data_IF_081240456224
#
_entry.id   IF_081240456224
#
_cell.length_a   1.000
_cell.length_b   1.000
_cell.length_c   1.000
_cell.angle_alpha   90.00
_cell.angle_beta   90.00
_cell.angle_gamma   90.00
#
_symmetry.space_group_name_H-M   'P 1'
#
loop_
_entity.id
_entity.type
_entity.pdbx_description
1 polymer ?
#
# COMPACT_ATOMS: atom_id res chain seq x y z
N UNK A 1 5.18 -25.43 20.15
CA UNK A 1 6.54 -25.45 21.17
C UNK A 1 6.00 -26.14 22.08
N UNK A 2 6.93 -26.89 22.66
CA UNK A 2 6.69 -27.71 23.76
C UNK A 2 7.25 -27.23 25.37
N UNK A 3 6.32 -26.72 26.09
CA UNK A 3 6.58 -26.18 27.58
C UNK A 3 7.01 -27.23 28.30
N UNK A 4 7.95 -27.03 29.17
CA UNK A 4 8.25 -27.92 30.12
C UNK A 4 6.77 -27.90 31.60
N UNK A 5 6.93 -28.81 32.33
CA UNK A 5 5.77 -28.58 33.34
C UNK A 5 5.77 -27.70 34.68
N UNK A 6 6.86 -26.34 34.23
CA UNK A 6 6.92 -25.43 35.29
C UNK A 6 5.94 -24.05 34.80
N UNK A 7 4.98 -24.30 33.41
CA UNK A 7 4.15 -23.42 32.56
C UNK A 7 3.11 -23.75 32.99
N UNK A 8 2.24 -22.69 33.65
CA UNK A 8 0.96 -22.52 33.84
C UNK A 8 0.19 -22.63 32.33
N UNK A 9 -1.02 -23.07 32.28
CA UNK A 9 -1.59 -22.62 31.08
C UNK A 9 -1.95 -21.05 30.70
N UNK A 10 -1.83 -19.92 31.03
CA UNK A 10 -1.41 -18.89 31.52
C UNK A 10 -0.15 -18.30 30.79
N UNK A 11 1.01 -18.67 31.52
CA UNK A 11 1.85 -18.55 30.73
C UNK A 11 2.38 -19.42 29.84
N UNK A 12 2.01 -20.17 29.23
CA UNK A 12 1.73 -20.25 27.97
C UNK A 12 1.54 -19.68 26.73
N UNK A 13 0.24 -19.23 27.33
CA UNK A 13 -0.33 -18.07 26.33
C UNK A 13 0.25 -16.94 26.20
N UNK A 14 0.78 -16.22 27.72
CA UNK A 14 1.51 -15.48 27.39
C UNK A 14 3.01 -15.20 26.79
N UNK A 15 3.81 -16.54 26.82
CA UNK A 15 5.39 -16.78 26.12
C UNK A 15 5.04 -16.61 24.59
N UNK A 16 3.96 -17.33 24.27
CA UNK A 16 3.23 -17.08 22.71
C UNK A 16 3.62 -15.88 22.28
N UNK A 17 2.64 -14.92 23.17
CA UNK A 17 2.34 -13.87 22.39
C UNK A 17 3.59 -12.70 22.55
N UNK A 18 4.86 -12.95 23.71
CA UNK A 18 5.70 -12.50 24.28
C UNK A 18 6.29 -13.07 22.66
N UNK A 19 6.38 -13.90 21.98
CA UNK A 19 7.30 -14.15 21.45
C UNK A 19 6.79 -13.84 19.64
N UNK A 20 5.49 -13.99 19.46
CA UNK A 20 5.11 -12.43 18.29
C UNK A 20 5.51 -11.55 18.52
N UNK A 21 5.38 -10.66 19.82
CA UNK A 21 5.49 -9.38 19.73
C UNK A 21 7.25 -9.06 19.25
N UNK A 22 8.59 -10.16 20.37
CA UNK A 22 9.35 -9.95 19.80
C UNK A 22 9.86 -10.55 18.46
N UNK A 23 8.94 -11.16 17.55
CA UNK A 23 9.26 -10.93 16.01
C UNK A 23 8.50 -9.97 15.25
N UNK A 24 7.42 -9.35 15.53
CA UNK A 24 6.60 -8.71 14.71
C UNK A 24 7.47 -7.23 14.70
N UNK A 25 8.18 -7.12 15.66
CA UNK A 25 8.78 -5.57 15.73
C UNK A 25 10.62 -5.93 15.90
N UNK A 26 10.51 -7.19 15.33
CA UNK A 26 12.13 -7.73 15.68
C UNK A 26 12.97 -6.68 17.10
N UNK A 27 12.31 -7.15 17.47
CA UNK A 27 13.12 -6.41 18.91
C UNK A 27 14.50 -7.07 19.42
N UNK A 28 15.48 -6.18 19.80
CA UNK A 28 16.92 -6.98 19.57
C UNK A 28 16.50 -7.20 21.25
N UNK A 29 17.58 -8.38 21.85
CA UNK A 29 17.97 -9.04 22.90
C UNK A 29 18.00 -7.98 23.95
N UNK A 30 18.96 -7.02 23.80
CA UNK A 30 19.27 -6.07 24.98
C UNK A 30 18.30 -5.22 25.27
N UNK A 31 16.88 -4.92 24.21
CA UNK A 31 15.93 -4.91 24.92
C UNK A 31 15.22 -5.67 25.23
N UNK A 32 14.60 -6.73 25.78
CA UNK A 32 14.20 -7.32 26.19
C UNK A 32 14.54 -8.52 27.17
N UNK A 33 16.01 -8.54 27.26
CA UNK A 33 16.69 -9.07 28.50
C UNK A 33 15.87 -8.24 29.74
N UNK A 34 16.11 -6.96 29.88
CA UNK A 34 15.61 -6.17 31.57
C UNK A 34 16.52 -6.57 32.61
N UNK A 35 18.16 -6.73 32.07
CA UNK A 35 18.54 -7.12 33.21
C UNK A 35 18.48 -8.53 33.52
N UNK A 36 18.11 -9.32 33.07
CA UNK A 36 18.07 -10.63 32.83
C UNK A 36 18.92 -11.48 32.08
N UNK A 37 19.83 -12.86 32.21
CA UNK A 37 20.78 -13.07 31.53
C UNK A 37 19.91 -13.75 30.51
N UNK A 38 20.95 -13.34 28.98
CA UNK A 38 20.32 -13.53 28.11
C UNK A 38 20.00 -15.11 27.85
N UNK A 39 20.48 -15.89 28.07
CA UNK A 39 20.17 -17.68 28.13
C UNK A 39 19.28 -18.13 29.14
N UNK A 40 18.85 -17.11 29.96
CA UNK A 40 17.57 -17.05 31.12
C UNK A 40 16.40 -17.55 30.72
N UNK A 41 16.56 -15.70 29.82
CA UNK A 41 15.52 -15.35 29.18
C UNK A 41 15.10 -16.25 28.00
N UNK A 42 15.51 -16.37 27.25
CA UNK A 42 15.79 -17.46 25.97
C UNK A 42 15.38 -19.05 26.38
N UNK A 43 15.48 -19.16 27.18
CA UNK A 43 14.79 -20.49 28.00
C UNK A 43 13.62 -20.69 28.22
N UNK A 44 13.12 -19.22 29.06
CA UNK A 44 11.81 -18.59 29.22
C UNK A 44 10.70 -18.81 27.91
N UNK A 45 10.97 -17.75 26.61
CA UNK A 45 10.91 -17.60 25.62
C UNK A 45 10.66 -19.17 24.65
N UNK A 46 11.49 -19.68 24.96
CA UNK A 46 11.35 -20.87 24.28
C UNK A 46 10.85 -22.38 25.14
N UNK A 47 10.04 -21.88 25.72
CA UNK A 47 9.42 -22.71 26.81
C UNK A 47 10.18 -23.99 27.74
N UNK A 48 11.73 -24.09 27.77
CA UNK A 48 12.59 -25.05 28.46
C UNK A 48 12.94 -24.93 29.43
N UNK A 49 12.49 -23.60 30.49
CA UNK A 49 12.95 -23.19 31.79
C UNK A 49 12.94 -24.67 32.44
N UNK A 50 13.95 -24.52 33.59
CA UNK A 50 14.27 -25.46 34.10
C UNK A 50 13.43 -25.39 35.54
N UNK A 51 13.28 -23.47 35.50
CA UNK A 51 12.87 -23.01 36.78
C UNK A 51 11.55 -22.56 36.54
N UNK A 52 10.85 -22.13 37.49
CA UNK A 52 9.08 -21.41 37.06
C UNK A 52 9.57 -20.06 36.68
N UNK A 53 9.35 -19.97 35.46
CA UNK A 53 9.22 -18.87 34.21
C UNK A 53 8.20 -17.20 35.39
N UNK A 54 7.90 -17.45 36.10
CA UNK A 54 6.98 -16.42 36.42
C UNK A 54 7.08 -14.92 36.68
N UNK A 55 8.54 -14.80 37.34
CA UNK A 55 9.09 -13.62 37.52
C UNK A 55 9.60 -12.87 36.41
N UNK A 56 10.15 -13.82 35.23
CA UNK A 56 10.55 -13.27 34.24
C UNK A 56 9.11 -12.49 33.31
N UNK A 57 8.58 -14.18 32.83
CA UNK A 57 7.26 -14.13 32.24
C UNK A 57 6.65 -12.45 32.56
N UNK A 58 6.05 -12.17 33.48
CA UNK A 58 5.50 -10.88 34.19
C UNK A 58 6.20 -9.90 33.77
N UNK A 59 7.90 -9.70 34.10
CA UNK A 59 8.65 -8.63 33.99
C UNK A 59 8.27 -8.35 32.49
N UNK A 60 8.27 -9.13 31.51
CA UNK A 60 8.23 -9.27 30.06
C UNK A 60 7.18 -8.76 29.66
N UNK A 61 5.52 -9.20 30.32
CA UNK A 61 4.60 -8.84 30.20
C UNK A 61 4.38 -6.99 30.22
N UNK A 62 4.82 -6.70 31.56
CA UNK A 62 4.84 -5.53 31.90
C UNK A 62 5.27 -5.27 31.17
N UNK A 63 6.70 -5.28 30.83
CA UNK A 63 7.69 -4.28 29.86
C UNK A 63 6.32 -3.88 28.60
N UNK A 64 6.46 -5.01 27.75
CA UNK A 64 5.71 -5.20 26.66
C UNK A 64 4.06 -4.22 26.43
N UNK A 65 3.34 -5.14 27.47
CA UNK A 65 1.56 -4.65 27.54
C UNK A 65 1.59 -4.06 28.10
N UNK A 66 1.83 -3.87 29.31
CA UNK A 66 1.66 -3.23 31.10
C UNK A 66 0.17 -3.82 31.53
N UNK A 67 -0.70 -3.23 31.19
CA UNK A 67 -2.01 -3.63 31.90
C UNK A 67 -2.95 -4.69 31.06
N UNK A 68 -2.46 -4.43 29.99
CA UNK A 68 -3.35 -4.94 28.41
C UNK A 68 -4.12 -6.87 29.05
N UNK A 69 -4.95 -6.92 29.35
CA UNK A 69 -5.11 -8.34 29.64
C UNK A 69 -4.85 -9.32 28.48
N UNK A 70 -4.37 -10.40 28.72
CA UNK A 70 -4.03 -11.54 28.13
C UNK A 70 -5.13 -12.27 27.25
N UNK A 71 -6.76 -11.96 28.27
CA UNK A 71 -7.56 -12.29 27.66
C UNK A 71 -7.96 -11.61 26.45
N UNK A 72 -7.75 -10.57 26.31
CA UNK A 72 -8.44 -9.20 25.31
C UNK A 72 -7.66 -9.77 23.77
N UNK A 73 -6.65 -10.85 23.97
CA UNK A 73 -5.74 -11.44 22.85
C UNK A 73 -6.11 -12.92 22.32
N UNK A 74 -7.12 -13.48 23.48
CA UNK A 74 -7.55 -14.60 23.02
C UNK A 74 -9.19 -14.90 21.99
N UNK A 75 -9.56 -13.79 21.97
CA UNK A 75 -11.53 -13.74 21.83
C UNK A 75 -12.30 -13.10 23.14
N UNK A 76 -11.29 -12.33 24.12
CA UNK A 76 -12.36 -11.35 24.94
C UNK A 76 -13.05 -10.19 24.34
N UNK A 77 -14.57 -10.72 25.19
CA UNK A 77 -15.54 -9.78 24.12
C UNK A 77 -15.13 -7.83 24.29
N UNK A 78 -14.20 -7.43 24.37
CA UNK A 78 -14.13 -5.94 24.60
C UNK A 78 -13.40 -5.93 23.08
N UNK A 79 -12.74 -6.57 21.89
CA UNK A 79 -12.15 -6.09 20.89
C UNK A 79 -12.87 -7.04 19.95
N UNK A 80 -13.47 -6.22 18.66
CA UNK A 80 -14.12 -6.87 17.52
C UNK A 80 -13.27 -7.83 16.74
N UNK A 81 -13.91 -8.92 16.39
CA UNK A 81 -12.96 -9.90 15.42
C UNK A 81 -12.21 -9.36 14.28
N UNK A 82 -12.34 -8.13 14.23
CA UNK A 82 -12.40 -7.50 12.89
C UNK A 82 -10.27 -7.57 13.31
N UNK A 83 -9.74 -7.36 14.42
CA UNK A 83 -8.94 -7.21 14.52
C UNK A 83 -8.06 -8.78 14.42
N UNK A 84 -6.74 -9.15 13.74
CA UNK A 84 -6.53 -9.99 14.19
C UNK A 84 -5.49 -10.52 15.24
N UNK A 85 -4.23 -11.01 15.13
CA UNK A 85 -3.43 -11.54 16.73
C UNK A 85 -2.41 -10.13 16.74
N UNK A 86 -2.24 -10.05 15.57
CA UNK A 86 -1.10 -9.32 15.45
C UNK A 86 -1.36 -7.61 15.20
N UNK A 87 -2.61 -7.30 15.16
CA UNK A 87 -3.09 -6.09 15.02
C UNK A 87 -3.61 -5.89 17.10
N UNK A 88 -3.72 -6.69 17.77
CA UNK A 88 -4.08 -6.72 19.06
C UNK A 88 -2.72 -6.43 20.13
N UNK A 89 -1.61 -7.12 18.98
CA UNK A 89 -0.21 -6.80 19.64
C UNK A 89 0.33 -4.66 19.52
N UNK A 90 -0.13 -4.90 18.53
CA UNK A 90 -0.18 -3.51 17.60
C UNK A 90 -0.82 -2.76 19.10
N UNK A 91 -1.57 -2.53 18.87
CA UNK A 91 -2.97 -1.72 19.80
C UNK A 91 -2.79 -2.17 21.29
N UNK A 92 -2.21 -3.04 21.85
CA UNK A 92 -1.62 -3.15 23.37
C UNK A 92 -0.13 -2.21 23.41
N UNK A 93 1.01 -2.16 22.66
CA UNK A 93 1.76 -1.21 22.46
C UNK A 93 1.38 0.23 22.06
N UNK A 94 0.42 0.40 21.25
CA UNK A 94 -0.17 2.12 21.22
C UNK A 94 -0.73 2.04 22.55
N UNK A 95 -1.38 1.45 23.42
CA UNK A 95 -1.88 2.26 24.41
C UNK A 95 -0.81 2.29 25.49
N UNK A 96 -0.22 1.34 25.54
CA UNK A 96 1.02 1.62 26.70
C UNK A 96 1.62 2.70 26.44
N UNK A 97 2.05 2.74 25.33
CA UNK A 97 3.05 4.34 24.68
C UNK A 97 2.30 5.39 24.86
N UNK A 98 0.49 5.22 25.07
CA UNK A 98 -0.12 6.53 25.43
C UNK A 98 -0.28 6.70 26.46
N UNK A 99 -0.04 5.96 27.54
CA UNK A 99 0.24 5.98 28.92
C UNK A 99 1.51 6.44 29.63
N UNK A 100 2.46 5.74 28.79
CA UNK A 100 3.19 6.28 28.85
C UNK A 100 4.05 7.94 28.85
N UNK A 101 3.25 8.24 27.88
CA UNK A 101 3.31 10.22 27.20
C UNK A 101 2.79 10.45 28.31
N UNK A 102 1.34 9.91 28.48
CA UNK A 102 0.61 11.57 29.61
C UNK A 102 1.19 11.26 30.99
N UNK A 103 1.77 10.00 31.52
CA UNK A 103 2.62 10.57 32.41
C UNK A 103 4.31 11.17 32.65
N UNK A 104 4.55 11.25 31.47
CA UNK A 104 5.96 11.47 31.00
C UNK A 104 4.93 13.54 30.75
N UNK A 105 3.75 13.62 30.95
CA UNK A 105 3.69 15.49 30.39
C UNK A 105 3.33 15.57 28.68
N UNK A 106 3.72 14.67 28.26
CA UNK A 106 3.82 15.05 26.62
C UNK A 106 2.51 14.38 25.99
N UNK A 107 1.18 14.19 26.65
CA UNK A 107 -0.14 13.90 26.47
C UNK A 107 -0.07 13.94 24.55
N UNK A 108 -0.33 12.70 24.57
CA UNK A 108 -0.63 12.36 23.02
C UNK A 108 -2.45 11.82 23.13
N UNK A 109 -3.71 12.66 22.65
CA UNK A 109 -4.90 12.77 22.69
C UNK A 109 -5.41 12.10 21.54
N UNK A 110 -6.36 11.43 21.51
CA UNK A 110 -7.05 10.93 20.12
C UNK A 110 -7.32 12.16 19.35
N UNK A 111 -7.51 12.92 19.89
CA UNK A 111 -7.72 14.75 18.81
C UNK A 111 -6.73 14.77 18.16
N UNK A 112 -5.42 14.76 18.55
CA UNK A 112 -3.76 15.06 18.26
C UNK A 112 -3.43 14.03 16.85
N UNK A 113 -3.86 12.71 17.49
CA UNK A 113 -3.78 11.44 16.33
C UNK A 113 -4.66 11.97 15.35
N UNK A 114 -5.85 12.39 15.37
CA UNK A 114 -6.95 12.40 14.56
C UNK A 114 -6.62 13.86 13.62
N UNK A 115 -5.75 14.45 13.75
CA UNK A 115 -5.45 15.87 13.30
C UNK A 115 -4.31 15.28 12.40
N UNK A 116 -3.57 14.73 13.07
CA UNK A 116 -2.27 14.05 12.29
C UNK A 116 -2.17 13.19 11.14
N UNK A 117 -3.30 12.54 11.47
CA UNK A 117 -3.83 11.21 10.56
C UNK A 117 -4.67 11.33 9.19
N UNK A 118 -5.58 13.34 9.46
CA UNK A 118 -6.02 13.45 8.98
C UNK A 118 -7.35 12.93 8.89
N UNK A 119 -7.63 12.60 9.79
CA UNK A 119 -9.03 11.18 10.06
C UNK A 119 -9.87 11.76 11.48
N UNK A 120 -10.61 11.41 11.32
CA UNK A 120 -11.89 11.68 12.28
C UNK A 120 -11.73 11.26 14.11
N UNK A 121 -11.91 12.26 15.07
CA UNK A 121 -11.29 11.55 16.34
C UNK A 121 -12.19 10.75 16.87
N UNK A 122 -13.33 10.28 16.19
CA UNK A 122 -14.25 9.34 16.38
C UNK A 122 -13.63 8.02 15.77
N UNK A 123 -13.33 8.02 14.81
CA UNK A 123 -12.48 6.76 13.94
C UNK A 123 -11.57 6.57 14.77
N UNK A 124 -10.53 7.49 15.26
CA UNK A 124 -9.47 7.32 16.27
C UNK A 124 -9.73 6.24 17.64
N UNK A 125 -10.90 6.88 18.27
CA UNK A 125 -11.27 6.56 19.54
C UNK A 125 -11.77 5.31 19.31
N UNK A 126 -12.92 4.89 18.29
CA UNK A 126 -13.20 3.22 17.86
C UNK A 126 -11.98 2.19 17.84
N UNK A 127 -10.77 2.87 16.45
CA UNK A 127 -9.46 2.32 16.68
C UNK A 127 -9.07 1.72 17.95
N UNK A 128 -8.74 2.98 18.44
CA UNK A 128 -7.91 2.41 19.78
C UNK A 128 -8.80 2.11 20.83
N UNK A 129 -9.74 1.81 20.63
CA UNK A 129 -10.96 1.32 21.44
C UNK A 129 -11.35 -0.46 20.97
N UNK A 130 -10.58 -0.56 20.19
CA UNK A 130 -10.50 -2.38 19.74
C UNK A 130 -12.44 -2.84 19.12
N UNK A 131 -13.00 -1.22 18.81
CA UNK A 131 -14.28 -1.86 18.17
C UNK A 131 -14.33 -1.17 16.68
N UNK A 132 -13.54 -1.36 15.73
CA UNK A 132 -13.46 -0.18 14.69
C UNK A 132 -13.74 -1.66 13.97
N UNK A 133 -15.24 -1.39 13.04
CA UNK A 133 -15.84 -2.56 11.92
C UNK A 133 -15.16 -2.87 10.87
N UNK A 134 -13.88 -1.95 9.94
CA UNK A 134 -13.22 -2.49 9.22
C UNK A 134 -12.09 -2.82 9.52
N UNK A 135 -11.14 -3.29 8.43
CA UNK A 135 -9.58 -3.56 8.32
C UNK A 135 -8.82 -2.46 9.96
N UNK A 136 -8.29 -2.73 10.58
CA UNK A 136 -7.63 -1.74 11.27
C UNK A 136 -6.30 -1.92 11.43
N UNK A 137 -5.81 -2.93 10.98
CA UNK A 137 -4.16 -2.88 10.90
C UNK A 137 -3.33 -1.86 10.16
N UNK A 138 -3.57 -1.27 9.00
CA UNK A 138 -3.23 0.03 8.50
C UNK A 138 -2.78 1.01 9.11
N UNK A 139 -4.18 1.33 10.02
CA UNK A 139 -4.55 2.71 10.36
C UNK A 139 -3.63 2.43 12.00
N UNK A 140 -3.64 1.35 12.61
CA UNK A 140 -2.73 0.57 13.78
C UNK A 140 -1.29 0.80 13.64
N UNK A 141 -0.79 0.66 12.50
CA UNK A 141 0.76 1.12 11.88
C UNK A 141 0.70 2.38 11.78
N UNK A 142 0.13 3.36 11.14
CA UNK A 142 0.28 4.54 10.79
C UNK A 142 0.25 5.28 12.59
N UNK A 143 -0.71 5.35 13.42
CA UNK A 143 -0.97 5.30 14.99
C UNK A 143 0.31 4.84 15.56
N UNK A 144 0.76 3.91 15.31
CA UNK A 144 2.23 3.55 16.04
C UNK A 144 3.71 4.07 15.31
N UNK A 145 3.67 4.91 14.07
CA UNK A 145 4.86 5.73 13.39
C UNK A 145 4.84 7.05 13.65
N UNK A 146 3.39 7.65 14.50
CA UNK A 146 3.50 9.05 14.69
C UNK A 146 3.62 8.80 16.18
N UNK A 147 3.37 7.62 17.05
CA UNK A 147 3.83 7.46 18.94
C UNK A 147 5.61 7.10 18.85
N UNK A 148 6.15 6.52 17.98
CA UNK A 148 7.98 6.24 17.88
C UNK A 148 7.95 6.93 16.76
N UNK A 149 8.25 8.52 16.10
CA UNK A 149 9.12 8.36 15.27
C UNK A 149 11.03 7.70 15.26
N UNK A 150 10.97 7.20 14.35
CA UNK A 150 12.58 6.72 14.17
C UNK A 150 13.70 7.99 14.79
N UNK A 151 13.59 8.12 16.10
CA UNK A 151 15.07 9.16 16.16
C UNK A 151 15.72 8.62 15.57
N UNK A 152 16.45 9.31 14.66
CA UNK A 152 17.86 8.96 13.81
C UNK A 152 18.41 10.12 14.65
N UNK A 153 19.22 9.60 15.83
CA UNK A 153 19.64 10.95 16.54
C UNK A 153 21.38 10.49 16.20
N UNK A 154 21.83 11.13 15.29
CA UNK A 154 23.00 11.62 15.07
C UNK A 154 24.04 11.42 16.06
N UNK A 155 24.61 10.66 16.21
CA UNK A 155 26.04 10.20 16.56
C UNK A 155 27.15 10.42 15.86
N UNK A 156 28.06 10.84 15.52
CA UNK A 156 29.16 10.79 15.03
C UNK A 156 29.92 9.28 14.49
N UNK A 157 29.80 8.92 13.40
CA UNK A 157 30.25 8.25 12.45
C UNK A 157 31.41 7.41 12.84
N UNK A 158 31.48 6.24 13.49
CA UNK A 158 32.95 5.19 13.51
C UNK A 158 32.47 4.40 12.43
N UNK A 159 33.62 4.85 11.36
CA UNK A 159 33.20 3.96 9.97
C UNK A 159 33.32 2.23 10.27
N UNK A 160 32.13 2.03 10.35
CA UNK A 160 31.63 0.74 10.04
C UNK A 160 31.41 0.66 8.72
N UNK A 161 31.63 -0.38 7.72
CA UNK A 161 31.41 -0.79 6.65
C UNK A 161 29.39 -1.28 6.54
N UNK A 162 28.94 -0.27 5.79
CA UNK A 162 27.34 -0.76 6.48
C UNK A 162 26.69 -2.26 5.64
N UNK A 163 26.35 -2.78 7.16
CA UNK A 163 26.01 -3.97 6.15
C UNK A 163 24.83 -3.92 5.41
N UNK A 164 24.76 -4.57 4.74
CA UNK A 164 23.91 -4.67 3.38
C UNK A 164 22.71 -5.29 3.97
N UNK A 165 21.37 -4.53 4.12
CA UNK A 165 20.24 -4.39 3.99
C UNK A 165 19.78 -5.49 3.04
N UNK A 166 18.95 -6.70 3.84
CA UNK A 166 18.52 -7.93 2.85
C UNK A 166 17.78 -7.12 1.82
N UNK A 167 18.61 -7.65 0.30
CA UNK A 167 17.70 -7.18 -0.95
C UNK A 167 16.64 -7.68 -1.27
N UNK A 168 15.23 -6.76 -1.37
CA UNK A 168 14.23 -6.86 -1.38
C UNK A 168 13.84 -7.63 -2.44
N UNK A 169 12.69 -8.78 -2.29
CA UNK A 169 12.48 -9.60 -3.02
C UNK A 169 11.64 -8.85 -3.72
N UNK A 170 11.28 -8.15 -4.94
CA UNK A 170 10.20 -8.22 -6.27
C UNK A 170 9.53 -9.32 -6.72
N UNK A 171 8.35 -9.19 -5.81
CA UNK A 171 6.98 -10.14 -6.45
C UNK A 171 6.30 -9.62 -6.64
N UNK A 172 5.57 -9.95 -7.90
CA UNK A 172 4.60 -9.54 -8.71
C UNK A 172 3.51 -9.21 -8.10
N UNK A 173 2.54 -7.98 -8.01
CA UNK A 173 1.70 -7.23 -7.16
C UNK A 173 2.27 -7.02 -5.80
N UNK A 174 2.93 -7.22 -4.95
CA UNK A 174 4.14 -6.71 -3.82
C UNK A 174 4.86 -5.60 -4.31
N UNK A 175 4.98 -5.02 -5.67
CA UNK A 175 5.76 -3.94 -5.72
C UNK A 175 5.84 -2.62 -5.17
N UNK A 176 6.37 -2.02 -4.08
CA UNK A 176 5.76 -0.62 -3.16
C UNK A 176 5.34 0.52 -4.50
N UNK A 177 4.94 1.09 -3.97
CA UNK A 177 4.33 2.56 -5.10
C UNK A 177 5.55 3.48 -4.79
N UNK A 178 5.95 4.08 -6.08
CA UNK A 178 6.99 5.00 -6.28
C UNK A 178 6.55 6.19 -7.12
N UNK A 179 6.41 6.91 -6.91
CA UNK A 179 5.72 8.70 -7.28
C UNK A 179 7.08 8.97 -8.76
N UNK A 180 5.97 8.17 -9.71
CA UNK A 180 6.15 9.07 -10.96
C UNK A 180 5.60 9.84 -11.83
N UNK A 181 5.82 10.32 -13.06
CA UNK A 181 4.76 11.47 -14.06
C UNK A 181 3.09 11.07 -13.92
N UNK A 182 3.27 9.54 -13.90
CA UNK A 182 1.90 8.81 -14.70
C UNK A 182 1.47 8.67 -13.16
N UNK A 183 1.53 8.18 -12.45
CA UNK A 183 0.84 8.58 -11.06
C UNK A 183 0.26 10.30 -10.85
N UNK A 184 1.12 10.93 -10.73
CA UNK A 184 0.59 12.47 -10.94
C UNK A 184 0.33 12.98 -12.08
N UNK A 185 0.43 12.81 -13.18
CA UNK A 185 -0.96 12.91 -14.15
C UNK A 185 -2.42 12.33 -13.72
N UNK A 186 -2.37 11.11 -13.42
CA UNK A 186 -3.86 10.33 -12.70
C UNK A 186 -4.51 11.17 -11.85
N UNK A 187 -3.31 11.38 -10.56
CA UNK A 187 -3.58 12.55 -9.73
C UNK A 187 -4.65 13.72 -9.91
N UNK A 188 -3.89 14.31 -11.22
CA UNK A 188 -4.18 15.74 -11.52
C UNK A 188 -5.54 15.55 -12.55
N UNK A 189 -5.81 14.52 -13.33
CA UNK A 189 -6.95 13.91 -14.17
C UNK A 189 -8.27 13.80 -13.13
N UNK A 190 -7.68 13.16 -11.78
CA UNK A 190 -9.12 12.65 -11.02
C UNK A 190 -9.18 14.47 -9.78
N UNK A 191 -8.43 15.09 -9.82
CA UNK A 191 -8.66 16.20 -9.11
C UNK A 191 -9.07 17.40 -9.99
N UNK A 192 -9.05 17.17 -11.29
CA UNK A 192 -10.02 18.24 -12.20
C UNK A 192 -11.13 17.91 -12.84
N UNK A 193 -11.50 16.16 -12.77
CA UNK A 193 -12.57 15.81 -12.66
C UNK A 193 -13.95 15.75 -11.43
N UNK A 194 -13.06 16.07 -10.59
CA UNK A 194 -13.57 16.17 -9.05
C UNK A 194 -14.12 17.69 -8.80
N UNK A 195 -13.03 18.60 -9.03
CA UNK A 195 -13.61 20.12 -9.15
C UNK A 195 -14.35 20.28 -9.98
N UNK A 196 -14.23 20.18 -11.22
CA UNK A 196 -15.10 20.51 -12.31
C UNK A 196 -16.49 19.95 -12.13
N UNK A 197 -16.34 18.60 -11.86
CA UNK A 197 -17.71 17.67 -11.56
C UNK A 197 -18.22 17.08 -12.95
N UNK A 198 -16.81 16.73 -13.94
CA UNK A 198 -16.93 16.77 -15.19
C UNK A 198 -16.36 15.16 -15.86
N UNK A 199 -16.07 15.02 -16.54
CA UNK A 199 -15.15 13.80 -17.39
C UNK A 199 -13.60 13.82 -17.24
N UNK A 200 -12.59 13.45 -17.24
CA UNK A 200 -11.63 13.71 -17.34
C UNK A 200 -11.28 11.94 -18.10
N UNK A 201 -10.31 12.20 -19.07
CA UNK A 201 -9.63 11.38 -19.74
C UNK A 201 -8.36 11.34 -19.47
N UNK A 202 -7.30 10.00 -19.40
CA UNK A 202 -5.93 9.75 -19.36
C UNK A 202 -5.88 8.29 -20.11
N UNK A 203 -5.05 8.58 -21.14
CA UNK A 203 -4.22 7.11 -21.97
C UNK A 203 -3.22 7.14 -22.01
N UNK A 204 -2.77 6.49 -21.73
CA UNK A 204 -1.03 5.98 -21.59
C UNK A 204 -1.18 4.39 -21.67
N UNK A 205 0.18 4.08 -22.67
CA UNK A 205 0.74 2.72 -22.88
C UNK A 205 0.88 1.77 -21.42
N UNK A 206 0.23 0.27 -22.10
CA UNK A 206 0.47 -0.42 -21.14
C UNK A 206 1.94 -0.45 -20.61
N UNK A 207 1.71 -0.90 -18.91
CA UNK A 207 2.97 -1.03 -18.48
C UNK A 207 3.88 0.32 -17.89
N UNK A 208 2.81 1.64 -18.09
CA UNK A 208 3.47 2.62 -17.71
C UNK A 208 2.90 3.12 -16.24
N UNK A 209 2.61 2.15 -15.17
CA UNK A 209 1.94 2.21 -13.61
C UNK A 209 0.56 2.95 -13.56
N UNK A 210 -0.58 3.00 -14.87
CA UNK A 210 -1.58 3.30 -14.46
C UNK A 210 -2.69 2.80 -13.23
N UNK A 211 -2.82 1.76 -13.63
CA UNK A 211 -3.72 0.93 -12.36
C UNK A 211 -2.95 1.09 -10.92
N UNK A 212 -1.40 1.10 -10.65
CA UNK A 212 -0.88 1.44 -9.34
C UNK A 212 -0.91 3.25 -9.45
N UNK A 213 -1.55 3.87 -9.93
CA UNK A 213 -1.48 5.57 -9.83
C UNK A 213 -3.20 5.50 -9.02
N UNK A 214 -3.77 4.69 -9.88
CA UNK A 214 -5.20 4.67 -9.28
C UNK A 214 -5.66 3.98 -8.15
N UNK A 215 -4.92 3.52 -7.45
CA UNK A 215 -5.27 2.18 -6.63
C UNK A 215 -4.25 3.35 -5.77
N UNK A 216 -3.72 3.66 -5.69
CA UNK A 216 -2.79 4.99 -4.90
C UNK A 216 -3.70 5.93 -4.65
N UNK A 217 -4.36 6.86 -4.99
CA UNK A 217 -5.03 7.63 -5.62
C UNK A 217 -6.71 7.34 -4.56
N UNK A 218 -7.35 6.01 -4.82
CA UNK A 218 -8.10 5.61 -4.26
C UNK A 218 -7.62 5.12 -2.76
N UNK A 219 -6.59 4.84 -2.26
CA UNK A 219 -5.70 4.73 -1.09
C UNK A 219 -6.25 6.18 0.14
N UNK A 220 -5.77 7.54 -0.72
CA UNK A 220 -5.52 8.41 -0.18
C UNK A 220 -7.04 9.15 -0.48
N UNK A 221 -7.88 8.49 -0.82
CA UNK A 221 -9.11 8.93 -1.05
C UNK A 221 -10.65 8.09 -1.11
N UNK A 222 -11.02 7.83 -0.01
CA UNK A 222 -11.96 6.73 0.43
C UNK A 222 -13.14 6.70 -0.46
N UNK A 223 -13.35 8.01 -0.73
CA UNK A 223 -14.98 8.56 -1.70
C UNK A 223 -14.49 8.35 -3.01
N UNK A 224 -13.57 7.75 -3.73
CA UNK A 224 -13.61 7.19 -4.68
C UNK A 224 -13.94 5.82 -5.20
N UNK A 225 -14.34 5.99 -6.43
CA UNK A 225 -15.32 4.82 -6.80
C UNK A 225 -14.74 4.40 -7.89
N UNK A 226 -13.95 3.08 -7.83
CA UNK A 226 -13.50 2.27 -8.67
C UNK A 226 -13.96 1.16 -9.30
N UNK A 227 -14.05 0.78 -10.67
CA UNK A 227 -13.98 0.24 -11.22
C UNK A 227 -12.74 -0.35 -12.13
N UNK A 228 -13.22 -1.46 -12.35
CA UNK A 228 -11.94 -2.35 -13.78
C UNK A 228 -12.69 -2.93 -14.27
N UNK A 229 -12.31 -2.79 -15.94
CA UNK A 229 -12.87 -2.59 -16.82
C UNK A 229 -11.98 -4.05 -17.62
N UNK A 230 -13.08 -4.68 -18.06
CA UNK A 230 -12.81 -5.37 -19.00
C UNK A 230 -13.64 -5.97 -20.15
N UNK A 231 -13.12 -7.23 -21.05
CA UNK A 231 -14.02 -6.96 -22.65
C UNK A 231 -15.20 -7.60 -22.15
N UNK A 232 -15.82 -8.32 -20.80
CA UNK A 232 -16.94 -8.53 -20.40
C UNK A 232 -17.86 -6.75 -19.80
N UNK A 233 -17.24 -6.04 -19.79
CA UNK A 233 -18.11 -4.72 -18.85
C UNK A 233 -18.84 -4.29 -19.97
N UNK A 234 -19.85 -4.06 -19.56
CA UNK A 234 -21.14 -3.47 -20.71
C UNK A 234 -22.02 -2.58 -19.21
N UNK A 235 -22.77 -1.59 -19.71
CA UNK A 235 -23.77 -0.86 -18.96
C UNK A 235 -23.98 -1.73 -17.66
N UNK A 236 -24.68 -3.25 -17.73
CA UNK A 236 -25.35 -3.51 -16.48
C UNK A 236 -23.43 -3.97 -15.39
N UNK A 237 -22.70 -4.44 -16.17
CA UNK A 237 -21.46 -4.32 -14.98
C UNK A 237 -20.92 -3.25 -14.24
N UNK A 238 -21.49 -2.08 -14.78
CA UNK A 238 -21.10 -0.26 -14.79
C UNK A 238 -21.80 -0.18 -13.38
N UNK A 239 -23.08 -0.44 -13.56
CA UNK A 239 -23.83 -0.07 -12.35
C UNK A 239 -24.07 -1.15 -11.76
N UNK A 240 -23.95 -2.27 -12.23
CA UNK A 240 -23.53 -3.49 -10.40
C UNK A 240 -22.28 -3.02 -9.66
N UNK A 241 -21.27 -2.79 -10.20
CA UNK A 241 -19.85 -2.63 -9.62
C UNK A 241 -20.49 -1.40 -8.71
N UNK A 242 -21.39 -0.10 -9.10
CA UNK A 242 -21.33 1.10 -8.65
C UNK A 242 -22.10 1.10 -7.31
N UNK A 243 -23.48 0.24 -7.50
CA UNK A 243 -24.33 -0.08 -6.74
C UNK A 243 -24.02 -1.10 -5.72
N UNK A 244 -22.93 -1.77 -5.77
CA UNK A 244 -22.53 -2.72 -4.77
C UNK A 244 -21.53 -2.00 -3.83
N UNK A 245 -20.60 -1.21 -4.63
CA UNK A 245 -20.06 -0.32 -4.07
C UNK A 245 -20.33 1.06 -2.97
N UNK A 246 -22.01 1.67 -3.36
CA UNK A 246 -22.80 2.38 -2.62
C UNK A 246 -23.60 1.25 -1.83
N UNK A 247 -23.82 0.04 -1.67
CA UNK A 247 -24.56 -0.22 -0.85
C UNK A 247 -26.16 -0.38 -1.71
N UNK A 248 -26.01 -0.08 -2.56
CA UNK A 248 -28.06 -0.21 -3.38
C UNK A 248 -28.32 -1.79 -3.20
N UNK A 249 -29.39 -1.88 -3.15
CA UNK A 249 -29.78 -3.27 -2.87
C UNK A 249 -30.02 -3.57 -4.85
N UNK A 250 -30.10 -4.77 -4.86
CA UNK A 250 -30.66 -5.13 -6.46
C UNK A 250 -31.63 -4.99 -6.93
N UNK A 251 -31.63 -4.33 -8.42
CA UNK A 251 -33.19 -3.56 -8.74
C UNK A 251 -32.70 -3.89 -10.62
N UNK A 252 -33.56 -3.35 -11.07
CA UNK A 252 -33.41 -3.44 -12.37
C UNK A 252 -32.52 -2.39 -12.85
N UNK A 253 -31.62 -1.98 -13.81
CA UNK A 253 -31.20 -1.18 -14.41
C UNK A 253 -31.59 -0.15 -14.62
N UNK A 254 -32.81 0.48 -14.78
CA UNK A 254 -33.15 1.30 -14.64
C UNK A 254 -33.40 2.02 -13.10
N UNK A 255 -33.92 1.21 -12.43
CA UNK A 255 -33.89 1.61 -10.92
C UNK A 255 -32.71 1.47 -9.97
N UNK A 256 -31.72 0.93 -10.91
CA UNK A 256 -30.62 0.80 -10.36
C UNK A 256 -29.52 1.93 -10.66
N UNK A 257 -29.60 2.84 -12.11
CA UNK A 257 -28.94 4.21 -12.58
C UNK A 257 -29.55 5.20 -11.17
N UNK A 258 -31.07 5.40 -11.91
CA UNK A 258 -31.59 6.45 -10.16
C UNK A 258 -31.10 6.12 -9.22
N UNK A 259 -31.39 5.54 -8.32
CA UNK A 259 -30.67 5.14 -7.24
C UNK A 259 -29.25 5.42 -6.80
N UNK A 260 -28.65 5.41 -7.85
CA UNK A 260 -27.01 5.80 -7.94
C UNK A 260 -26.73 6.82 -7.77
N UNK A 261 -27.69 7.33 -9.24
CA UNK A 261 -27.83 9.02 -9.48
C UNK A 261 -27.97 9.74 -7.87
N UNK A 262 -29.06 9.40 -7.07
CA UNK A 262 -29.86 9.80 -6.02
C UNK A 262 -28.58 10.03 -5.24
N UNK A 263 -28.17 8.61 -4.63
CA UNK A 263 -26.69 8.68 -3.94
C UNK A 263 -25.92 9.19 -4.10
N UNK A 264 -25.47 9.55 -5.48
CA UNK A 264 -24.39 10.70 -5.66
C UNK A 264 -24.76 11.77 -6.31
N UNK A 265 -25.62 12.18 -5.73
CA UNK A 265 -26.36 13.84 -6.18
C UNK A 265 -25.44 14.49 -5.11
N UNK A 266 -24.90 16.04 -5.98
CA UNK A 266 -24.48 16.96 -5.54
C UNK A 266 -22.93 16.35 -4.32
N UNK A 267 -22.79 14.93 -4.28
CA UNK A 267 -21.67 14.50 -3.40
C UNK A 267 -20.03 14.98 -4.28
N UNK A 268 -18.99 14.64 -3.40
CA UNK A 268 -17.72 15.06 -3.81
C UNK A 268 -17.41 14.46 -4.54
N UNK A 269 -17.75 12.71 -4.32
CA UNK A 269 -17.68 11.45 -4.99
C UNK A 269 -16.89 11.50 -6.27
N UNK A 270 -15.75 10.86 -6.44
CA UNK A 270 -15.29 10.47 -7.96
C UNK A 270 -15.41 9.06 -8.25
N UNK A 271 -15.48 8.98 -9.52
CA UNK A 271 -15.78 7.50 -9.94
C UNK A 271 -14.60 7.56 -11.40
N UNK A 272 -13.95 6.28 -10.91
CA UNK A 272 -13.38 6.21 -11.71
C UNK A 272 -13.09 4.59 -12.30
N UNK A 273 -13.08 4.92 -13.66
CA UNK A 273 -13.11 3.23 -14.53
C UNK A 273 -11.43 3.13 -15.47
N UNK A 274 -11.14 2.19 -14.54
CA UNK A 274 -9.75 1.86 -15.28
C UNK A 274 -10.04 0.68 -16.46
N UNK A 275 -8.62 0.68 -17.69
CA UNK A 275 -8.91 -0.28 -18.64
C UNK A 275 -10.16 0.62 -19.52
N UNK A 276 -10.84 1.23 -19.68
CA UNK A 276 -11.84 2.12 -20.34
C UNK A 276 -12.23 1.73 -21.95
N UNK A 277 -10.56 1.54 -22.31
CA UNK A 277 -10.47 1.26 -23.85
C UNK A 277 -11.42 -0.55 -24.14
N UNK A 278 -10.71 -1.12 -23.08
CA UNK A 278 -11.14 -2.66 -23.07
C UNK A 278 -13.04 -2.79 -23.23
N UNK A 279 -13.69 -1.76 -22.47
CA UNK A 279 -14.89 -1.78 -22.29
C UNK A 279 -15.90 -2.34 -23.48
N UNK A 280 -16.98 -2.66 -23.25
CA UNK A 280 -18.16 -2.82 -24.52
C UNK A 280 -18.54 -1.06 -24.76
N UNK A 281 -18.83 -0.85 -26.07
CA UNK A 281 -18.99 0.64 -26.39
C UNK A 281 -20.25 1.13 -25.48
N UNK A 282 -21.27 0.18 -25.10
CA UNK A 282 -22.37 0.93 -24.05
C UNK A 282 -21.99 1.09 -22.74
N UNK A 283 -20.60 0.60 -22.47
CA UNK A 283 -20.25 0.88 -20.89
C UNK A 283 -20.38 2.15 -20.29
N UNK A 284 -19.85 3.09 -21.30
CA UNK A 284 -19.65 4.57 -21.04
C UNK A 284 -20.88 5.40 -20.86
N UNK A 285 -22.04 5.15 -21.49
CA UNK A 285 -23.53 5.52 -21.24
C UNK A 285 -23.86 5.69 -20.15
N UNK A 286 -23.66 5.07 -19.02
CA UNK A 286 -24.25 5.22 -17.56
C UNK A 286 -23.50 6.35 -16.71
N UNK A 287 -22.03 6.60 -17.22
CA UNK A 287 -21.40 7.11 -16.48
C UNK A 287 -20.92 8.36 -16.91
N UNK A 288 -21.29 8.80 -18.06
CA UNK A 288 -21.96 10.19 -18.47
C UNK A 288 -22.79 10.50 -18.18
N UNK A 289 -24.63 9.92 -17.89
CA UNK A 289 -25.28 9.68 -17.26
C UNK A 289 -25.55 10.02 -16.00
N UNK A 290 -24.74 9.67 -15.30
CA UNK A 290 -24.76 9.91 -13.91
C UNK A 290 -23.76 11.07 -13.63
N UNK A 291 -22.15 11.60 -14.11
CA UNK A 291 -21.52 12.45 -14.50
C UNK A 291 -22.73 13.87 -14.38
N UNK A 292 -23.41 13.51 -15.36
CA UNK A 292 -24.77 14.83 -15.74
C UNK A 292 -25.56 15.11 -14.78
N UNK A 293 -26.57 14.05 -14.43
CA UNK A 293 -27.22 14.03 -13.39
C UNK A 293 -27.26 13.90 -11.91
N UNK A 294 -26.10 13.83 -11.42
CA UNK A 294 -25.66 13.35 -9.98
C UNK A 294 -24.61 14.44 -10.15
N UNK A 295 -23.92 15.38 -10.89
CA UNK A 295 -22.59 16.41 -10.80
C UNK A 295 -21.60 15.77 -9.99
N UNK A 296 -21.08 14.82 -10.34
CA UNK A 296 -19.67 14.03 -9.79
C UNK A 296 -18.94 13.62 -10.98
N UNK A 297 -17.62 13.76 -10.54
CA UNK A 297 -16.15 13.82 -11.35
C UNK A 297 -16.47 12.50 -12.35
N UNK A 298 -15.93 12.02 -12.97
CA UNK A 298 -15.65 10.92 -13.87
C UNK A 298 -14.12 11.09 -14.71
N UNK A 299 -13.28 9.55 -14.16
CA UNK A 299 -12.72 9.26 -14.66
C UNK A 299 -12.22 8.18 -15.39
N UNK A 300 -12.05 8.44 -16.80
CA UNK A 300 -11.67 7.34 -17.91
C UNK A 300 -9.89 7.08 -17.83
N UNK A 301 -9.84 5.80 -18.04
CA UNK A 301 -8.15 5.73 -18.09
C UNK A 301 -8.44 4.37 -18.85
N UNK A 302 -7.28 4.52 -19.38
CA UNK A 302 -6.90 3.45 -20.68
C UNK A 302 -5.85 3.28 -21.56
N UNK A 303 -5.77 2.15 -22.56
CA UNK A 303 -4.38 2.11 -23.31
C UNK A 303 -5.11 3.81 -24.42
N UNK A 304 -4.07 4.29 -25.14
CA UNK A 304 -3.91 4.93 -26.30
C UNK A 304 -5.15 4.57 -27.25
N UNK A 305 -5.52 3.32 -27.09
CA UNK A 305 -6.95 3.72 -27.78
C UNK A 305 -8.14 3.49 -27.59
N UNK A 306 -7.68 4.49 -26.31
CA UNK A 306 -9.36 5.12 -25.77
C UNK A 306 -9.52 6.26 -26.03
N UNK A 307 -8.31 7.06 -27.15
CA UNK A 307 -8.61 7.92 -27.60
C UNK A 307 -9.00 7.58 -28.71
N UNK A 308 -8.29 7.00 -29.58
CA UNK A 308 -8.75 6.56 -31.09
C UNK A 308 -10.94 6.18 -30.99
N UNK A 309 -10.72 5.29 -29.83
CA UNK A 309 -12.40 5.07 -29.61
C UNK A 309 -13.19 6.31 -29.11
N UNK A 310 -12.27 6.77 -28.32
CA UNK A 310 -13.18 8.40 -28.55
C UNK A 310 -13.62 9.45 -29.33
N UNK A 311 -12.70 9.49 -30.24
CA UNK A 311 -12.42 10.59 -31.22
C UNK A 311 -13.21 10.13 -32.31
N UNK A 312 -13.23 9.13 -32.78
CA UNK A 312 -13.29 8.52 -34.31
C UNK A 312 -14.83 8.19 -34.17
N UNK A 313 -15.44 7.48 -33.14
CA UNK A 313 -16.77 7.03 -33.10
C UNK A 313 -17.61 7.92 -32.93
N UNK A 314 -18.63 8.33 -34.01
CA UNK A 314 -19.96 9.47 -33.07
C UNK A 314 -20.41 9.32 -32.28
N UNK A 315 -20.50 8.09 -31.68
CA UNK A 315 -21.33 7.97 -30.63
C UNK A 315 -20.82 8.11 -28.93
N UNK A 316 -19.47 8.70 -29.51
CA UNK A 316 -18.84 9.28 -27.89
C UNK A 316 -18.46 10.57 -28.32
N UNK A 317 -19.08 11.46 -29.02
CA UNK A 317 -18.98 12.79 -29.14
C UNK A 317 -20.07 13.44 -27.67
N UNK A 318 -20.93 12.63 -27.50
CA UNK A 318 -21.72 13.36 -25.97
C UNK A 318 -20.28 13.02 -24.87
N UNK A 319 -19.84 11.95 -24.77
CA UNK A 319 -18.65 12.11 -23.72
C UNK A 319 -17.61 13.22 -24.06
N UNK A 320 -16.82 12.83 -25.26
CA UNK A 320 -15.88 13.94 -25.48
C UNK A 320 -15.98 15.60 -25.16
N UNK A 321 -17.50 15.89 -25.56
CA UNK A 321 -17.76 17.25 -25.08
C UNK A 321 -18.15 17.84 -23.92
N UNK A 322 -17.89 16.93 -23.42
CA UNK A 322 -17.96 16.89 -21.73
C UNK A 322 -16.54 16.83 -20.52
N UNK A 323 -15.53 16.30 -21.65
CA UNK A 323 -14.03 15.76 -21.23
C UNK A 323 -13.79 17.32 -20.54
N UNK A 324 -13.13 17.34 -19.20
CA UNK A 324 -12.54 18.98 -18.85
C UNK A 324 -11.42 18.70 -18.92
N UNK A 325 -11.07 17.62 -18.73
CA UNK A 325 -9.25 16.82 -18.90
C UNK A 325 -8.55 16.00 -19.59
N UNK A 326 -7.69 16.96 -20.91
CA UNK A 326 -7.46 15.68 -21.85
C UNK A 326 -5.76 15.59 -22.14
N UNK A 327 -4.75 15.23 -21.21
CA UNK A 327 -3.46 15.30 -21.66
C UNK A 327 -3.24 14.63 -22.69
N UNK A 328 -2.16 14.58 -23.43
CA UNK A 328 -1.86 14.27 -24.35
C UNK A 328 -0.97 12.83 -24.05
N UNK A 329 -1.63 11.68 -24.90
CA UNK A 329 -1.15 10.52 -24.75
C UNK A 329 0.36 9.73 -24.25
N UNK A 330 0.68 9.25 -23.07
CA UNK A 330 1.56 8.80 -22.60
C UNK A 330 2.21 7.88 -23.00
N UNK A 331 3.23 7.80 -24.17
CA UNK A 331 3.87 6.60 -24.83
C UNK A 331 4.86 6.08 -23.81
N UNK A 332 5.90 6.40 -23.28
CA UNK A 332 7.10 5.99 -22.43
C UNK A 332 6.62 7.32 -21.08
N UNK A 333 7.64 6.25 -20.64
CA UNK A 333 8.04 7.36 -19.41
C UNK A 333 9.04 7.82 -19.34
N UNK A 334 9.60 9.10 -19.03
CA UNK A 334 11.00 9.92 -18.85
C UNK A 334 12.00 9.63 -18.55
N UNK A 335 13.00 9.26 -18.70
CA UNK A 335 14.64 9.01 -18.31
C UNK A 335 14.40 8.78 -16.76
N UNK A 336 14.08 10.05 -15.78
CA UNK A 336 14.16 10.58 -14.53
C UNK A 336 13.02 9.63 -14.27
N UNK A 337 12.11 9.25 -14.47
CA UNK A 337 11.19 8.16 -13.56
C UNK A 337 11.72 6.66 -14.01
N UNK A 338 12.04 6.31 -15.19
CA UNK A 338 12.89 4.95 -15.06
C UNK A 338 13.95 4.98 -14.24
N UNK A 339 14.56 5.83 -14.21
CA UNK A 339 16.01 6.48 -12.74
C UNK A 339 15.33 6.22 -11.13
N UNK A 340 14.55 6.62 -11.21
CA UNK A 340 13.86 7.11 -10.02
C UNK A 340 13.36 5.27 -9.51
N UNK A 341 12.53 4.75 -10.71
CA UNK A 341 12.17 3.44 -10.49
C UNK A 341 13.19 2.56 -9.85
N UNK A 342 14.22 2.68 -10.42
CA UNK A 342 15.25 1.82 -10.33
C UNK A 342 16.47 2.04 -9.17
N UNK A 343 16.38 3.23 -8.42
CA UNK A 343 16.64 3.48 -7.15
C UNK A 343 16.04 3.24 -6.02
N UNK A 344 14.91 3.78 -6.17
CA UNK A 344 13.93 3.60 -4.75
C UNK A 344 14.10 2.01 -4.72
N UNK A 345 13.52 1.51 -5.66
CA UNK A 345 13.24 -0.09 -5.70
C UNK A 345 13.87 -1.14 -5.34
N UNK A 346 15.14 -0.86 -5.84
CA UNK A 346 16.17 -1.22 -5.49
C UNK A 346 17.14 -1.06 -4.08
N UNK A 347 16.31 -0.08 -3.51
CA UNK A 347 16.88 0.40 -2.22
C UNK A 347 18.54 1.54 -2.58
N UNK A 348 18.92 1.66 -3.26
CA UNK A 348 20.75 2.04 -4.08
C UNK A 348 21.41 0.34 -3.64
N UNK A 349 20.75 -0.47 -3.20
CA UNK A 349 21.42 -2.13 -3.12
C UNK A 349 22.27 -2.29 -4.62
N UNK A 350 21.70 -1.58 -5.77
CA UNK A 350 22.46 -1.95 -6.99
C UNK A 350 23.62 -0.79 -7.54
N UNK A 351 24.79 -1.35 -7.74
CA UNK A 351 25.89 0.23 -7.88
C UNK A 351 25.89 -0.63 -10.02
N UNK A 352 25.66 0.59 -10.65
CA UNK A 352 25.99 0.59 -11.88
C UNK A 352 27.13 1.16 -12.18
N UNK A 353 27.55 0.12 -13.57
CA UNK A 353 29.16 0.25 -13.79
C UNK A 353 29.38 1.80 -14.10
N UNK A 354 28.62 2.40 -15.04
CA UNK A 354 28.49 3.33 -15.40
C UNK A 354 27.58 4.53 -15.21
N UNK A 355 27.35 5.19 -13.92
CA UNK A 355 25.95 6.09 -14.01
C UNK A 355 26.36 7.48 -14.40
N UNK A 356 26.04 7.31 -15.78
CA UNK A 356 26.27 8.57 -16.66
C UNK A 356 25.27 9.07 -17.39
N UNK A 357 24.83 10.01 -17.99
CA UNK A 357 23.59 10.01 -18.83
C UNK A 357 23.35 9.01 -20.30
N UNK A 358 24.33 8.85 -20.93
CA UNK A 358 24.52 7.58 -21.93
C UNK A 358 24.13 6.38 -21.26
N UNK A 359 24.03 5.83 -20.48
CA UNK A 359 23.26 4.84 -19.37
C UNK A 359 22.32 5.14 -19.17
N UNK A 360 21.91 5.32 -19.02
CA UNK A 360 20.55 6.19 -18.34
C UNK A 360 20.12 5.99 -19.31
N UNK A 361 20.23 7.16 -20.69
CA UNK A 361 19.34 7.01 -22.34
C UNK A 361 19.35 5.23 -22.70
N UNK A 362 20.24 4.43 -22.79
CA UNK A 362 20.56 2.80 -23.01
C UNK A 362 19.70 2.25 -22.55
N UNK A 363 19.61 2.51 -21.12
CA UNK A 363 18.61 1.76 -20.33
C UNK A 363 16.88 2.03 -20.33
N UNK A 364 16.61 3.39 -20.55
CA UNK A 364 15.56 3.33 -20.67
C UNK A 364 15.18 2.97 -22.19
N UNK A 365 15.83 3.14 -23.18
CA UNK A 365 15.61 2.52 -24.67
C UNK A 365 15.74 1.00 -24.85
N UNK A 366 16.22 0.51 -24.07
CA UNK A 366 16.13 -0.90 -23.24
C UNK A 366 15.14 -1.32 -22.74
N UNK A 367 14.30 -0.80 -21.77
CA UNK A 367 13.59 -0.88 -21.27
C UNK A 367 12.06 -0.28 -21.68
N UNK A 368 12.13 0.35 -22.81
CA UNK A 368 11.18 1.07 -23.77
C UNK A 368 10.47 1.52 -23.34
N UNK A 369 10.90 2.77 -22.32
CA UNK A 369 10.80 3.75 -21.79
C UNK A 369 9.47 3.14 -20.42
N UNK A 370 9.33 1.75 -20.28
CA UNK A 370 8.35 0.58 -19.94
C UNK A 370 8.52 0.34 -18.05
N UNK A 371 7.89 0.83 -17.64
CA UNK A 371 7.58 0.23 -15.77
C UNK A 371 8.13 -1.09 -15.86
N UNK A 372 6.54 -1.49 -16.31
CA UNK A 372 6.44 -3.20 -16.55
C UNK A 372 7.92 -4.25 -16.74
N UNK A 373 8.30 -3.49 -18.02
CA UNK A 373 9.51 -3.75 -18.30
C UNK A 373 10.91 -4.07 -17.41
N UNK A 374 11.29 -2.90 -16.38
CA UNK A 374 11.93 -2.48 -15.70
C UNK A 374 11.70 -3.10 -14.67
N UNK A 375 10.40 -3.16 -13.94
CA UNK A 375 10.36 -3.61 -12.43
C UNK A 375 9.85 -5.37 -12.42
N UNK A 376 9.26 -5.82 -13.20
CA UNK A 376 8.98 -7.21 -13.22
C UNK A 376 9.82 -8.12 -14.43
N UNK A 377 10.23 -7.15 -15.12
CA UNK A 377 11.08 -8.40 -15.77
C UNK A 377 12.74 -8.20 -15.94
N UNK A 378 13.47 -6.93 -15.73
CA UNK A 378 14.78 -6.55 -15.21
C UNK A 378 15.05 -6.47 -13.59
N UNK A 379 14.70 -5.46 -12.86
CA UNK A 379 14.98 -6.00 -11.34
C UNK A 379 14.67 -6.90 -10.44
N UNK A 380 13.67 -7.68 -11.03
CA UNK A 380 13.72 -9.03 -10.21
C UNK A 380 15.25 -10.34 -10.42
N UNK A 381 15.85 -9.92 -11.99
CA UNK A 381 16.97 -11.07 -12.17
C UNK A 381 18.29 -10.30 -11.91
N UNK A 382 18.30 -8.78 -12.03
CA UNK A 382 19.12 -8.21 -11.16
C UNK A 382 19.45 -7.96 -9.98
N UNK A 383 18.60 -8.07 -8.98
CA UNK A 383 18.67 -8.30 -7.90
C UNK A 383 18.56 -9.63 -7.09
N UNK A 384 18.65 -10.93 -8.23
CA UNK A 384 18.67 -12.07 -8.15
C UNK A 384 20.65 -12.59 -8.29
N UNK A 385 20.97 -11.67 -9.28
CA UNK A 385 22.27 -11.81 -9.66
C UNK A 385 23.36 -11.03 -8.48
N UNK A 386 23.11 -9.78 -8.40
CA UNK A 386 23.80 -9.21 -7.26
C UNK A 386 23.98 -9.99 -5.53
N UNK A 387 22.58 -10.22 -5.34
CA UNK A 387 22.50 -11.31 -4.61
C UNK A 387 23.39 -12.15 -4.23
N UNK A 388 24.29 -13.21 -5.54
CA UNK A 388 24.89 -14.22 -5.10
C UNK A 388 26.33 -13.35 -5.55
N UNK A 389 26.60 -12.34 -6.26
CA UNK A 389 27.54 -11.47 -6.53
C UNK A 389 27.66 -9.84 -5.80
N UNK A 390 27.98 -9.96 -4.83
CA UNK A 390 27.85 -8.57 -4.35
C UNK A 390 28.50 -7.58 -4.48
N UNK A 391 29.66 -7.52 -5.00
CA UNK A 391 30.20 -6.87 -5.41
C UNK A 391 30.95 -6.54 -6.82
N UNK A 392 29.56 -7.04 -7.68
CA UNK A 392 29.39 -6.85 -9.36
C UNK A 392 29.00 -5.74 -9.53
N UNK A 393 28.77 -4.81 -9.88
CA UNK A 393 28.55 -3.44 -10.90
C UNK A 393 27.87 -4.10 -12.11
N UNK A 394 26.44 -3.52 -12.26
CA UNK A 394 25.26 -3.75 -13.60
C UNK A 394 26.01 -2.82 -14.42
N UNK A 395 26.45 -3.70 -15.42
CA UNK A 395 26.79 -2.96 -16.79
C UNK A 395 26.01 -3.41 -18.03
N UNK A 396 26.38 -3.29 -19.08
CA UNK A 396 25.19 -3.23 -20.45
C UNK A 396 25.34 -4.83 -20.77
N UNK A 397 26.47 -5.49 -20.53
CA UNK A 397 26.56 -7.39 -20.73
C UNK A 397 25.29 -7.76 -20.01
N UNK A 398 25.31 -7.34 -18.66
CA UNK A 398 24.55 -7.96 -17.92
C UNK A 398 23.26 -7.80 -18.01
N UNK A 399 22.63 -6.27 -18.34
CA UNK A 399 21.35 -6.08 -18.60
C UNK A 399 20.89 -7.02 -20.16
N UNK A 400 21.58 -6.70 -21.10
CA UNK A 400 21.51 -7.51 -22.00
C UNK A 400 21.36 -9.04 -22.43
N UNK A 401 22.25 -9.50 -21.50
CA UNK A 401 22.29 -11.17 -21.13
C UNK A 401 20.96 -11.77 -20.32
N UNK A 402 20.24 -10.62 -19.15
CA UNK A 402 19.55 -11.15 -18.81
C UNK A 402 18.00 -10.60 -19.91
N UNK A 403 17.62 -10.07 -20.86
CA UNK A 403 16.71 -9.68 -21.62
C UNK A 403 16.75 -10.93 -22.75
N UNK A 404 18.11 -10.76 -22.81
CA UNK A 404 17.97 -12.37 -24.23
C UNK A 404 17.46 -13.75 -23.83
N UNK A 405 17.99 -13.88 -22.57
CA UNK A 405 17.63 -14.88 -21.91
C UNK A 405 15.90 -14.99 -21.43
N UNK A 406 15.48 -13.84 -20.93
CA UNK A 406 14.35 -14.46 -20.03
C UNK A 406 13.33 -13.78 -21.74
N UNK A 407 13.83 -12.70 -22.44
CA UNK A 407 12.57 -11.75 -23.29
C UNK A 407 12.94 -12.14 -24.75
N UNK A 408 13.71 -13.47 -24.83
CA UNK A 408 14.32 -13.46 -26.52
C UNK A 408 14.58 -11.99 -26.83
N UNK A 409 15.23 -11.10 -26.76
CA UNK A 409 14.79 -9.54 -26.72
C UNK A 409 16.69 -9.55 -27.32
N UNK A 410 16.97 -9.40 -28.60
CA UNK A 410 18.47 -9.12 -29.20
C UNK A 410 19.03 -8.61 -28.14
N UNK A 411 20.64 -8.31 -28.23
CA UNK A 411 21.04 -7.37 -27.74
C UNK A 411 21.26 -6.33 -28.34
N UNK A 412 21.05 -4.90 -27.76
CA UNK A 412 21.06 -3.19 -28.16
C UNK A 412 22.08 -2.87 -27.77
#
# INVERSE_FOLDING_TARGET
MKFTEHYSSTQQKQVALLNAEIELFNISPTEYCLGWPLEQVTAVLSGTSPINPKKVVNALWEHFFGDFDAKQFTGGTDISPTYTEDDKLVLARIKKRLKDKELSGQGVTSSTLASRLRKSTGMISQLLGGKYAANPSKYLHEVWSILEPTTVDEKPAEEHAPEAKPPIRIRYGEVPFVKTSVPTLIKTACEQARDRRRIAVFAGQAGLGKTKGIERYCEDNDDALLIYGSEETASTQVLESLALQLGIPKASNYKRLQKIINALKDSERLIILDEADKCRPNALDPLRTISDQARVGVVLVGNIKLIDKLQSEERYELISSRVCFWPSPVGELPINDIKTLFFELTQNSIQVAEDNDKWWQWLHKRVEGNARMLVENLLPHLLTHIRKNPNKKVDRLMVNSIFSAILNKPTI
#
